data_IF_297357763345
#
_entry.id   IF_297357763345
#
_cell.length_a   1.000
_cell.length_b   1.000
_cell.length_c   1.000
_cell.angle_alpha   90.00
_cell.angle_beta   90.00
_cell.angle_gamma   90.00
#
_symmetry.space_group_name_H-M   'P 1'
#
loop_
_entity.id
_entity.type
_entity.pdbx_description
1 polymer ?
#
# COMPACT_ATOMS: atom_id res chain seq x y z
N UNK A 1 14.34 9.06 -22.88
CA UNK A 1 14.91 9.27 -21.60
C UNK A 1 16.01 9.57 -22.20
N UNK A 2 17.05 10.94 -21.42
CA UNK A 2 18.06 11.18 -21.76
C UNK A 2 19.00 10.66 -21.00
N UNK A 3 20.60 10.95 -20.49
CA UNK A 3 21.47 10.36 -20.25
C UNK A 3 21.22 11.20 -18.42
N UNK A 4 20.87 12.39 -18.74
CA UNK A 4 20.87 13.24 -17.28
C UNK A 4 20.16 14.33 -17.21
N UNK A 5 19.14 14.49 -16.24
CA UNK A 5 17.98 15.10 -15.60
C UNK A 5 18.44 15.96 -14.34
N UNK A 6 17.49 17.10 -14.73
CA UNK A 6 17.56 17.90 -12.93
C UNK A 6 17.25 17.13 -11.82
N UNK A 7 16.15 16.46 -11.98
CA UNK A 7 15.28 15.35 -11.12
C UNK A 7 14.43 14.36 -11.43
N UNK A 8 15.45 12.99 -10.74
CA UNK A 8 14.96 12.13 -11.28
C UNK A 8 13.88 11.64 -10.30
N UNK A 9 12.40 11.38 -10.12
CA UNK A 9 11.69 10.33 -9.12
C UNK A 9 11.29 9.29 -9.29
N UNK A 10 11.69 8.46 -8.53
CA UNK A 10 11.43 6.95 -8.37
C UNK A 10 9.81 6.60 -7.82
N UNK A 11 9.17 6.17 -8.69
CA UNK A 11 7.83 6.23 -8.52
C UNK A 11 6.78 7.06 -8.41
N UNK A 12 5.72 6.69 -9.08
CA UNK A 12 4.60 7.47 -9.93
C UNK A 12 3.18 7.16 -8.97
N UNK A 13 3.20 7.20 -7.53
CA UNK A 13 2.15 7.38 -6.65
C UNK A 13 1.92 8.74 -6.12
N UNK A 14 0.63 9.37 -6.27
CA UNK A 14 0.33 10.29 -5.48
C UNK A 14 1.71 11.48 -5.27
N UNK A 15 2.54 11.15 -4.35
CA UNK A 15 3.64 11.86 -4.04
C UNK A 15 4.68 12.10 -5.06
N UNK A 16 4.80 10.91 -5.81
CA UNK A 16 5.96 11.26 -7.11
C UNK A 16 5.08 11.77 -8.11
N UNK A 17 4.22 11.70 -8.36
CA UNK A 17 3.40 12.92 -9.54
C UNK A 17 3.41 14.13 -8.93
N UNK A 18 2.87 13.86 -7.33
CA UNK A 18 3.18 15.75 -6.73
C UNK A 18 4.19 16.29 -7.32
N UNK A 19 5.47 15.47 -6.71
CA UNK A 19 6.55 15.76 -6.66
C UNK A 19 7.50 16.26 -8.29
N UNK A 20 6.98 15.57 -9.20
CA UNK A 20 7.65 15.48 -10.64
C UNK A 20 6.99 16.52 -11.57
N UNK A 21 5.21 16.61 -10.66
CA UNK A 21 4.80 17.87 -11.56
C UNK A 21 5.08 19.40 -11.00
N UNK A 22 5.47 19.39 -10.07
CA UNK A 22 5.95 20.57 -9.17
C UNK A 22 6.96 21.39 -9.44
N UNK A 23 7.74 20.33 -9.31
CA UNK A 23 9.51 20.04 -10.07
C UNK A 23 9.26 21.35 -11.29
N UNK A 24 8.15 20.22 -12.68
CA UNK A 24 8.47 20.74 -13.95
C UNK A 24 8.02 21.93 -14.30
N UNK A 25 7.05 22.11 -13.20
CA UNK A 25 6.48 23.86 -13.12
C UNK A 25 7.56 24.73 -12.42
N UNK A 26 8.11 24.71 -12.23
CA UNK A 26 9.36 25.24 -12.09
C UNK A 26 10.68 25.39 -12.80
N UNK A 27 10.92 24.50 -13.79
CA UNK A 27 11.91 24.90 -15.00
C UNK A 27 12.65 23.37 -15.31
N UNK A 28 12.47 23.37 -13.89
CA UNK A 28 13.65 21.68 -14.17
C UNK A 28 13.30 20.22 -15.19
N UNK A 29 14.21 19.93 -15.47
CA UNK A 29 13.99 18.76 -16.69
C UNK A 29 13.61 17.43 -15.41
N UNK A 30 12.71 17.22 -16.04
CA UNK A 30 12.44 15.80 -15.05
C UNK A 30 12.11 14.16 -15.30
N UNK A 31 12.28 13.45 -14.74
CA UNK A 31 12.03 11.92 -15.17
C UNK A 31 11.06 11.54 -13.77
N UNK A 32 10.34 10.81 -13.99
CA UNK A 32 9.30 10.35 -13.54
C UNK A 32 9.04 8.35 -13.88
N UNK A 33 9.62 7.54 -13.01
CA UNK A 33 9.79 6.18 -12.89
C UNK A 33 8.63 5.42 -12.35
N UNK A 34 8.22 4.41 -13.14
CA UNK A 34 8.05 3.89 -12.15
C UNK A 34 7.45 2.44 -12.95
N UNK A 35 7.41 1.07 -12.25
CA UNK A 35 7.68 0.05 -12.79
C UNK A 35 5.95 -0.63 -12.93
N UNK A 36 5.24 0.13 -12.85
CA UNK A 36 3.86 0.02 -13.00
C UNK A 36 3.90 0.42 -14.68
N UNK A 37 3.12 0.54 -15.83
CA UNK A 37 2.90 1.01 -17.24
C UNK A 37 1.69 2.34 -16.79
N UNK A 38 1.19 2.36 -15.84
CA UNK A 38 0.10 3.28 -15.64
C UNK A 38 0.46 4.11 -14.24
N UNK A 39 0.43 5.64 -14.23
CA UNK A 39 0.93 6.30 -12.82
C UNK A 39 -0.39 6.21 -12.02
N UNK A 40 -0.56 6.20 -10.61
CA UNK A 40 -1.05 6.20 -9.52
C UNK A 40 -1.04 5.32 -8.64
N UNK A 41 0.39 4.64 -8.71
CA UNK A 41 0.79 3.68 -7.47
C UNK A 41 -0.72 2.88 -7.05
N UNK A 42 -0.36 2.10 -5.45
CA UNK A 42 -1.56 1.33 -5.08
C UNK A 42 -2.77 1.58 -4.49
N UNK A 43 -2.41 3.17 -4.32
CA UNK A 43 -3.65 3.87 -3.68
C UNK A 43 -4.31 4.35 -4.90
N UNK A 44 -4.14 4.45 -6.33
CA UNK A 44 -4.94 4.99 -7.74
C UNK A 44 -4.66 4.17 -9.11
N UNK A 45 -4.79 2.93 -8.19
CA UNK A 45 -3.76 2.04 -9.16
C UNK A 45 -5.21 1.80 -10.14
N UNK A 46 -4.74 1.96 -11.64
CA UNK A 46 -5.63 1.82 -12.79
C UNK A 46 -6.70 2.58 -12.85
N UNK A 47 -6.61 4.22 -11.95
CA UNK A 47 -7.78 4.82 -11.92
C UNK A 47 -8.35 5.98 -13.01
N UNK A 48 -7.14 5.89 -14.04
CA UNK A 48 -7.35 6.33 -15.56
C UNK A 48 -8.45 5.22 -16.33
N UNK A 49 -8.43 4.16 -16.07
CA UNK A 49 -8.92 3.28 -17.16
C UNK A 49 -9.59 1.99 -16.27
N UNK A 50 -10.02 2.29 -15.17
CA UNK A 50 -10.95 1.42 -14.06
C UNK A 50 -11.81 0.75 -14.74
N UNK A 51 -11.61 -0.84 -14.58
CA UNK A 51 -12.65 -1.74 -15.47
C UNK A 51 -13.67 -1.87 -14.81
N UNK A 52 -13.93 -1.15 -13.27
CA UNK A 52 -15.22 -1.33 -12.33
C UNK A 52 -15.98 -0.31 -12.97
N UNK A 53 -17.63 -0.14 -13.54
CA UNK A 53 -18.64 0.44 -13.89
C UNK A 53 -18.81 1.36 -12.92
N UNK A 54 -19.25 0.77 -11.54
CA UNK A 54 -19.87 1.07 -10.43
C UNK A 54 -18.70 2.08 -10.06
N UNK A 55 -18.66 3.30 -9.58
CA UNK A 55 -18.03 4.09 -9.01
C UNK A 55 -17.89 3.65 -7.35
N UNK A 56 -19.21 3.38 -7.01
CA UNK A 56 -19.29 3.42 -5.72
C UNK A 56 -18.33 2.37 -4.93
N UNK A 57 -18.08 1.44 -5.35
CA UNK A 57 -17.35 -0.22 -5.07
C UNK A 57 -16.03 0.76 -4.33
N UNK A 58 -15.31 1.57 -5.43
CA UNK A 58 -14.11 1.81 -5.01
C UNK A 58 -14.21 3.10 -3.98
N UNK A 59 -15.27 3.92 -4.59
CA UNK A 59 -15.65 5.01 -3.42
C UNK A 59 -15.18 6.30 -4.32
N UNK A 60 -15.48 7.45 -3.84
CA UNK A 60 -15.23 8.98 -4.86
C UNK A 60 -13.82 9.15 -4.19
N UNK A 61 -12.94 8.99 -2.63
CA UNK A 61 -11.42 9.09 -2.59
C UNK A 61 -10.51 8.41 -3.78
N UNK A 62 -11.06 6.88 -4.07
CA UNK A 62 -10.32 6.75 -4.93
C UNK A 62 -10.42 7.17 -6.67
N UNK A 63 -11.36 8.23 -7.03
CA UNK A 63 -11.09 9.01 -7.93
C UNK A 63 -10.54 10.15 -7.86
N UNK A 64 -10.46 10.68 -6.65
CA UNK A 64 -9.48 11.88 -6.64
C UNK A 64 -8.36 11.90 -7.45
N UNK A 65 -7.53 10.77 -7.55
CA UNK A 65 -6.57 9.77 -8.58
C UNK A 65 -6.59 10.62 -9.78
N UNK A 66 -7.87 10.57 -10.08
CA UNK A 66 -7.80 11.36 -11.62
C UNK A 66 -7.02 12.76 -11.79
N UNK A 67 -7.32 13.22 -10.98
CA UNK A 67 -6.84 14.61 -11.25
C UNK A 67 -5.25 14.93 -11.61
N UNK A 68 -4.66 13.88 -10.48
CA UNK A 68 -3.37 13.81 -10.36
C UNK A 68 -2.43 13.52 -11.51
N UNK A 69 -3.29 11.98 -12.26
CA UNK A 69 -2.93 12.19 -13.18
C UNK A 69 -2.93 12.89 -14.72
N UNK A 70 -4.13 13.60 -14.96
CA UNK A 70 -4.56 14.74 -15.72
C UNK A 70 -3.39 15.29 -15.28
N UNK A 71 -2.95 16.42 -14.16
CA UNK A 71 -2.12 17.14 -14.52
C UNK A 71 -0.75 16.83 -14.99
N UNK A 72 -0.36 15.37 -13.91
CA UNK A 72 1.18 14.35 -15.01
C UNK A 72 0.99 15.02 -16.49
N UNK A 73 0.00 14.38 -17.28
CA UNK A 73 -0.58 14.03 -18.22
C UNK A 73 -0.22 15.23 -19.43
N UNK A 74 -0.55 16.18 -18.93
CA UNK A 74 -0.04 17.84 -19.09
C UNK A 74 0.82 18.54 -18.68
N UNK A 75 1.55 17.96 -17.79
CA UNK A 75 3.38 18.51 -17.29
C UNK A 75 3.98 18.39 -18.59
N UNK A 76 5.12 19.19 -18.44
CA UNK A 76 6.05 18.42 -18.97
C UNK A 76 7.68 17.44 -18.41
N UNK A 77 7.17 16.67 -17.75
CA UNK A 77 7.36 15.52 -16.73
C UNK A 77 7.53 14.46 -17.85
N UNK A 78 9.08 14.12 -17.86
CA UNK A 78 9.09 13.01 -19.00
C UNK A 78 9.03 11.66 -18.03
N UNK A 79 7.26 11.24 -18.25
CA UNK A 79 7.05 9.81 -17.44
C UNK A 79 7.45 8.90 -18.43
N UNK A 80 7.78 7.33 -17.28
CA UNK A 80 8.32 6.19 -17.86
C UNK A 80 7.61 5.46 -17.24
N UNK A 81 6.71 4.86 -17.81
CA UNK A 81 6.11 3.67 -17.01
C UNK A 81 6.71 2.40 -17.73
N UNK A 82 5.89 1.52 -16.64
CA UNK A 82 7.31 -0.16 -16.81
C UNK A 82 8.55 0.00 -17.15
N UNK A 83 9.26 0.65 -16.14
CA UNK A 83 10.29 0.98 -16.24
C UNK A 83 10.62 0.28 -14.49
N UNK A 84 11.51 -0.28 -14.39
CA UNK A 84 12.24 -1.43 -13.11
C UNK A 84 13.86 -0.54 -12.80
N UNK A 85 13.41 0.44 -11.47
CA UNK A 85 14.70 0.80 -11.27
C UNK A 85 15.49 0.07 -10.28
N UNK A 86 16.82 -0.63 -10.27
CA UNK A 86 17.21 -1.55 -9.79
C UNK A 86 18.17 -1.03 -9.30
N UNK A 87 18.73 0.02 -9.28
CA UNK A 87 20.19 0.63 -8.89
C UNK A 87 19.43 2.61 -8.29
N UNK A 88 20.27 3.17 -7.48
CA UNK A 88 20.24 4.01 -6.79
C UNK A 88 21.52 4.40 -6.11
N UNK A 89 22.51 5.20 -6.80
CA UNK A 89 23.95 5.53 -6.46
C UNK A 89 24.01 6.29 -5.37
N UNK A 90 24.86 6.69 -4.22
CA UNK A 90 25.38 7.30 -3.71
C UNK A 90 25.60 9.42 -4.50
N UNK A 91 26.26 8.96 -5.50
CA UNK A 91 26.10 9.07 -6.58
C UNK A 91 25.13 10.30 -7.68
N UNK A 92 24.04 9.03 -7.41
CA UNK A 92 22.75 9.61 -8.10
C UNK A 92 22.82 8.92 -9.42
N UNK A 93 23.25 7.87 -9.88
CA UNK A 93 23.59 7.46 -11.11
C UNK A 93 22.24 6.07 -10.72
N UNK A 94 21.90 6.16 -11.79
CA UNK A 94 20.05 5.29 -11.67
C UNK A 94 20.37 4.05 -12.71
N UNK A 95 20.04 3.05 -12.17
CA UNK A 95 20.01 1.67 -13.06
C UNK A 95 18.71 1.59 -13.37
N UNK A 96 17.95 1.39 -14.51
CA UNK A 96 16.65 0.97 -14.73
C UNK A 96 16.75 0.43 -16.36
N UNK A 97 15.88 -0.72 -16.26
CA UNK A 97 15.52 -1.93 -17.33
C UNK A 97 14.01 -1.23 -17.73
N UNK A 98 13.79 -1.14 -18.93
CA UNK A 98 12.90 -0.82 -19.67
C UNK A 98 12.35 -1.98 -20.74
N UNK A 99 11.62 -3.03 -21.29
CA UNK A 99 11.12 -3.51 -22.44
C UNK A 99 12.86 -4.46 -22.78
N UNK A 100 13.69 -5.06 -21.65
CA UNK A 100 14.72 -5.84 -21.99
C UNK A 100 16.03 -4.95 -22.25
N UNK A 101 15.96 -3.46 -21.97
CA UNK A 101 17.15 -2.96 -21.95
C UNK A 101 17.62 -2.12 -20.66
N UNK A 102 18.72 -2.30 -20.42
CA UNK A 102 19.12 -1.74 -19.17
C UNK A 102 20.07 -0.40 -19.67
N UNK A 103 19.51 0.56 -18.96
CA UNK A 103 20.24 1.92 -18.79
C UNK A 103 21.01 2.46 -17.79
N UNK A 104 21.78 3.46 -17.73
CA UNK A 104 22.69 4.07 -16.69
C UNK A 104 22.34 5.47 -17.09
N UNK A 105 21.39 6.51 -16.20
CA UNK A 105 21.44 7.52 -15.99
C UNK A 105 21.37 8.21 -15.19
N UNK A 106 22.01 9.44 -15.12
CA UNK A 106 22.43 10.28 -13.54
C UNK A 106 21.37 11.64 -13.66
N UNK A 107 21.21 12.26 -12.30
CA UNK A 107 20.13 13.31 -11.85
C UNK A 107 20.96 14.27 -10.91
N UNK A 108 20.61 15.22 -10.70
CA UNK A 108 21.18 16.25 -9.78
C UNK A 108 20.89 15.80 -8.22
N UNK A 109 19.23 15.38 -8.57
CA UNK A 109 18.58 15.60 -7.50
C UNK A 109 17.67 13.87 -7.50
N UNK A 110 17.50 13.10 -6.64
CA UNK A 110 16.97 11.80 -6.74
C UNK A 110 15.46 11.86 -5.77
N UNK A 111 14.43 11.96 -5.91
CA UNK A 111 13.26 11.83 -5.53
C UNK A 111 12.76 10.10 -5.43
N UNK A 112 12.97 9.54 -4.10
CA UNK A 112 12.76 8.20 -3.18
C UNK A 112 10.70 8.35 -3.18
N UNK A 113 9.98 8.31 -3.94
CA UNK A 113 8.45 8.38 -3.99
C UNK A 113 8.23 6.44 -3.89
N UNK A 114 9.02 6.10 -3.48
CA UNK A 114 8.70 4.22 -3.45
C UNK A 114 7.19 3.15 -2.79
N UNK A 115 6.58 4.69 -1.93
CA UNK A 115 5.17 4.54 -0.76
C UNK A 115 5.55 3.28 0.07
N UNK A 116 4.97 2.69 0.30
CA UNK A 116 4.59 1.34 1.00
C UNK A 116 4.53 -0.32 1.00
N UNK A 117 4.22 -0.93 1.32
CA UNK A 117 4.47 -2.41 1.14
C UNK A 117 3.53 -3.17 2.31
N UNK A 118 2.47 -3.99 1.96
CA UNK A 118 2.01 -4.69 3.37
C UNK A 118 3.22 -5.66 4.06
N UNK A 119 2.72 -5.42 4.91
CA UNK A 119 3.81 -5.97 6.52
C UNK A 119 3.89 -7.49 5.72
N UNK A 120 4.77 -8.59 5.73
CA UNK A 120 4.44 -9.58 5.93
C UNK A 120 3.91 -10.25 7.27
N UNK A 121 3.25 -11.40 6.91
CA UNK A 121 2.07 -12.09 8.04
C UNK A 121 2.42 -13.64 8.08
N UNK A 122 4.05 -13.84 9.32
CA UNK A 122 4.31 -15.08 8.27
C UNK A 122 3.61 -16.21 9.67
N UNK A 123 2.76 -16.27 9.45
CA UNK A 123 1.97 -17.32 10.12
C UNK A 123 2.11 -18.75 9.43
N UNK A 124 1.92 -20.23 10.12
CA UNK A 124 1.93 -21.33 9.73
C UNK A 124 1.02 -21.21 8.62
N UNK A 125 1.74 -21.77 7.12
CA UNK A 125 0.40 -22.01 6.11
C UNK A 125 0.53 -20.59 5.09
N UNK A 126 1.44 -19.47 5.34
CA UNK A 126 0.99 -18.06 4.67
C UNK A 126 1.32 -18.12 3.37
N UNK A 127 2.34 -19.07 2.79
CA UNK A 127 2.86 -19.41 1.64
C UNK A 127 2.01 -20.36 0.71
N UNK A 128 0.83 -20.74 1.05
CA UNK A 128 0.26 -21.52 0.53
C UNK A 128 -0.54 -21.40 -0.78
N UNK A 129 -0.81 -21.85 -1.81
CA UNK A 129 -1.80 -21.30 -3.06
C UNK A 129 -3.53 -20.86 -2.23
N UNK A 130 -3.56 -20.12 -2.75
CA UNK A 130 -5.13 -19.63 -2.30
C UNK A 130 -4.89 -18.65 -1.09
N UNK A 131 -3.30 -18.56 -0.71
CA UNK A 131 -2.90 -17.22 0.63
C UNK A 131 -2.58 -16.18 -0.15
N UNK A 132 -3.34 -14.55 0.20
CA UNK A 132 -2.60 -13.77 -0.44
C UNK A 132 -2.73 -12.20 0.07
N UNK A 133 -2.42 -11.45 0.31
CA UNK A 133 -2.61 -10.24 0.80
C UNK A 133 -3.55 -9.57 0.79
N UNK A 134 -4.48 -8.70 1.98
CA UNK A 134 -5.38 -7.66 1.25
C UNK A 134 -5.16 -7.07 0.10
N UNK A 135 -4.37 -6.02 0.45
CA UNK A 135 -3.80 -5.43 -0.59
C UNK A 135 -3.73 -6.07 -1.81
N UNK A 136 -3.09 -7.12 -2.16
CA UNK A 136 -3.12 -8.18 -3.24
C UNK A 136 -4.37 -8.32 -3.76
N UNK A 137 -5.45 -8.23 -3.24
CA UNK A 137 -6.88 -8.80 -3.21
C UNK A 137 -7.58 -7.39 -3.78
N UNK A 138 -7.14 -6.36 -3.07
CA UNK A 138 -7.55 -5.05 -3.52
C UNK A 138 -6.70 -4.09 -4.94
N UNK A 139 -5.81 -5.21 -5.03
CA UNK A 139 -5.41 -4.86 -6.73
C UNK A 139 -5.75 -5.06 -7.32
N UNK A 140 -6.00 -6.69 -7.63
CA UNK A 140 -6.77 -7.80 -8.22
C UNK A 140 -7.92 -6.71 -8.45
N UNK A 141 -8.60 -6.38 -7.72
CA UNK A 141 -10.07 -5.59 -8.01
C UNK A 141 -9.97 -4.76 -8.59
N UNK A 142 -8.84 -3.73 -8.34
CA UNK A 142 -8.96 -2.42 -8.91
C UNK A 142 -8.37 -2.58 -10.56
N UNK A 143 -7.30 -3.64 -10.83
CA UNK A 143 -6.41 -3.37 -12.18
C UNK A 143 -7.65 -4.22 -13.43
N UNK A 144 -8.29 -5.26 -12.26
CA UNK A 144 -8.92 -6.19 -13.54
C UNK A 144 -10.49 -6.71 -13.16
N UNK A 145 -11.26 -5.78 -11.97
CA UNK A 145 -12.03 -5.85 -11.64
C UNK A 145 -12.40 -7.92 -10.92
N UNK A 146 -11.35 -8.08 -10.58
CA UNK A 146 -11.38 -9.56 -10.62
C UNK A 146 -11.67 -9.71 -8.87
N UNK A 147 -12.40 -10.34 -8.45
CA UNK A 147 -12.30 -10.54 -6.98
C UNK A 147 -12.54 -11.95 -6.72
N UNK A 148 -12.32 -12.66 -5.53
CA UNK A 148 -12.58 -14.05 -5.37
C UNK A 148 -13.55 -14.18 -3.89
N UNK A 149 -14.45 -15.50 -4.30
CA UNK A 149 -15.62 -15.50 -3.31
C UNK A 149 -15.49 -16.03 -1.89
N UNK A 150 -16.09 -16.09 -0.86
CA UNK A 150 -15.92 -16.72 -0.15
C UNK A 150 -14.53 -16.69 0.84
N UNK A 151 -13.93 -15.81 0.47
CA UNK A 151 -12.51 -15.60 1.30
C UNK A 151 -12.73 -15.17 2.73
N UNK A 152 -11.86 -15.34 3.73
CA UNK A 152 -11.21 -15.25 4.88
C UNK A 152 -10.54 -14.18 4.84
N UNK A 153 -10.94 -12.82 5.52
CA UNK A 153 -10.26 -11.99 5.71
C UNK A 153 -9.36 -12.02 7.13
N UNK A 154 -8.52 -11.96 7.49
CA UNK A 154 -7.60 -12.38 8.50
C UNK A 154 -6.54 -11.64 9.24
N UNK A 155 -6.69 -10.52 10.17
CA UNK A 155 -5.44 -9.94 10.41
C UNK A 155 -6.06 -8.27 11.41
N UNK A 156 -5.36 -7.44 10.99
CA UNK A 156 -6.05 -6.18 11.74
C UNK A 156 -5.61 -5.03 11.08
N UNK A 157 -5.93 -3.61 11.01
CA UNK A 157 -5.74 -2.48 10.56
C UNK A 157 -6.98 -2.12 9.57
N UNK A 158 -6.91 -0.54 9.05
CA UNK A 158 -7.88 -0.15 8.17
C UNK A 158 -8.60 -0.86 6.78
N UNK A 159 -7.02 -0.95 6.19
CA UNK A 159 -7.20 -1.60 5.08
C UNK A 159 -8.21 -3.18 4.88
N UNK A 160 -7.69 -3.41 5.92
CA UNK A 160 -8.80 -5.18 5.93
C UNK A 160 -10.31 -4.87 6.12
N UNK A 161 -10.81 -4.12 6.58
CA UNK A 161 -12.25 -3.60 6.65
C UNK A 161 -12.49 -2.72 5.26
N UNK A 162 -11.61 -1.67 4.82
CA UNK A 162 -12.22 -1.07 3.70
C UNK A 162 -12.55 -1.88 2.67
N UNK A 163 -11.27 -3.11 2.47
CA UNK A 163 -11.22 -4.09 0.96
C UNK A 163 -12.77 -5.32 1.15
N UNK A 164 -12.78 -5.46 2.35
CA UNK A 164 -14.23 -6.57 3.04
C UNK A 164 -15.33 -5.91 2.66
N UNK A 165 -15.34 -4.79 2.76
CA UNK A 165 -16.27 -3.20 2.44
C UNK A 165 -17.00 -3.10 1.18
N UNK A 166 -15.55 -2.79 0.28
CA UNK A 166 -15.60 -2.77 -1.25
C UNK A 166 -15.95 -4.19 -1.92
N UNK A 167 -15.54 -5.21 -1.08
CA UNK A 167 -16.18 -6.41 -1.61
C UNK A 167 -17.40 -6.76 -1.10
N UNK A 168 -18.40 -6.73 -0.61
CA UNK A 168 -19.54 -6.32 -0.06
C UNK A 168 -20.19 -5.42 -0.99
N UNK A 169 -19.92 -4.29 -1.06
CA UNK A 169 -20.26 -3.29 -2.22
C UNK A 169 -20.57 -3.77 -4.13
N UNK A 170 -19.39 -4.83 -4.22
CA UNK A 170 -19.22 -5.88 -5.17
C UNK A 170 -20.56 -6.89 -5.24
N UNK A 171 -20.99 -6.87 -4.56
CA UNK A 171 -21.44 -8.48 -4.26
C UNK A 171 -20.90 -9.26 -3.95
N UNK A 172 -19.79 -10.06 -3.81
CA UNK A 172 -18.93 -10.27 -3.39
C UNK A 172 -18.87 -11.59 -1.97
N UNK A 173 -19.23 -12.70 -1.97
CA UNK A 173 -19.75 -13.46 -0.64
C UNK A 173 -18.18 -13.22 0.08
N UNK A 174 -18.26 -13.07 1.10
CA UNK A 174 -16.63 -13.13 2.46
C UNK A 174 -17.87 -13.85 3.32
N UNK A 175 -16.48 -15.43 3.33
CA UNK A 175 -16.99 -16.33 4.75
C UNK A 175 -16.79 -16.00 5.96
N UNK A 176 -15.39 -15.04 6.19
CA UNK A 176 -15.31 -14.28 7.79
C UNK A 176 -14.51 -13.64 7.71
N UNK A 177 -14.19 -12.45 8.96
CA UNK A 177 -13.68 -11.73 8.91
C UNK A 177 -12.63 -12.20 10.71
N UNK A 178 -11.75 -12.34 10.23
CA UNK A 178 -11.17 -12.82 11.79
C UNK A 178 -9.94 -11.62 12.04
N UNK A 179 -10.46 -10.49 13.23
CA UNK A 179 -10.12 -9.90 13.76
C UNK A 179 -8.92 -10.01 14.72
N UNK A 180 -7.89 -9.74 14.33
CA UNK A 180 -6.33 -10.29 15.35
C UNK A 180 -6.11 -9.13 16.27
N UNK A 181 -7.01 -7.90 16.44
CA UNK A 181 -6.66 -6.86 17.43
C UNK A 181 -6.64 -7.23 18.70
N UNK A 182 -5.41 -7.18 19.51
CA UNK A 182 -5.83 -7.47 20.95
C UNK A 182 -6.42 -5.62 21.95
N UNK A 183 -7.25 -6.69 22.72
CA UNK A 183 -8.70 -5.97 23.54
C UNK A 183 -7.56 -4.87 24.34
N UNK A 184 -6.10 -5.06 24.58
CA UNK A 184 -5.05 -4.47 24.86
C UNK A 184 -4.76 -2.88 24.21
N UNK A 185 -4.99 -3.11 22.79
CA UNK A 185 -5.14 -1.70 22.02
C UNK A 185 -6.10 -0.86 22.33
N UNK A 186 -7.23 -1.19 22.65
CA UNK A 186 -8.30 0.10 23.35
C UNK A 186 -7.66 0.75 24.44
N UNK A 187 -6.86 0.06 25.44
CA UNK A 187 -6.62 1.25 26.74
C UNK A 187 -5.53 1.84 25.92
N UNK A 188 -4.45 1.57 25.18
CA UNK A 188 -3.46 2.46 24.53
C UNK A 188 -4.07 3.07 23.91
N UNK A 189 -5.18 3.11 23.44
CA UNK A 189 -5.79 4.33 22.71
C UNK A 189 -6.11 5.43 23.21
N UNK A 190 -6.48 5.36 24.42
CA UNK A 190 -7.11 6.27 25.23
C UNK A 190 -6.25 7.72 25.17
N UNK A 191 -5.54 7.70 25.38
CA UNK A 191 -4.30 9.25 25.27
C UNK A 191 -4.19 9.62 24.38
N UNK A 192 -4.74 8.90 23.17
CA UNK A 192 -4.49 9.56 21.70
C UNK A 192 -6.49 9.93 21.35
N UNK A 193 -7.16 10.16 21.86
CA UNK A 193 -8.67 10.37 21.71
C UNK A 193 -8.80 11.31 21.55
N UNK A 194 -8.16 12.72 22.23
CA UNK A 194 -8.10 13.98 21.24
C UNK A 194 -7.29 14.10 20.07
N UNK A 195 -6.40 13.98 19.98
CA UNK A 195 -6.34 14.03 18.52
C UNK A 195 -7.18 13.41 17.68
N UNK A 196 -7.36 12.14 17.93
CA UNK A 196 -8.54 11.13 16.63
C UNK A 196 -10.19 11.80 16.69
N UNK A 197 -10.49 12.69 17.19
CA UNK A 197 -11.20 13.43 17.47
C UNK A 197 -10.77 14.84 16.21
N UNK A 198 -9.57 15.50 16.25
CA UNK A 198 -9.42 16.13 15.26
C UNK A 198 -9.68 16.01 13.81
N UNK A 199 -9.59 14.50 13.63
CA UNK A 199 -10.80 13.60 12.19
C UNK A 199 -11.57 12.60 12.84
N UNK A 200 -12.59 13.29 12.70
CA UNK A 200 -13.92 12.11 13.56
C UNK A 200 -14.39 11.54 12.34
N UNK A 201 -14.03 12.46 10.50
CA UNK A 201 -14.53 11.96 9.50
C UNK A 201 -13.99 10.83 9.16
N UNK A 202 -12.48 10.82 9.09
CA UNK A 202 -12.42 9.15 9.14
C UNK A 202 -12.58 8.13 9.91
N UNK A 203 -12.34 8.49 11.05
CA UNK A 203 -13.14 7.37 12.33
C UNK A 203 -14.74 7.09 12.06
N UNK A 204 -15.23 7.98 11.38
CA UNK A 204 -16.82 7.93 11.24
C UNK A 204 -17.29 6.82 9.96
N UNK A 205 -16.28 7.40 9.01
CA UNK A 205 -15.79 5.92 7.80
C UNK A 205 -15.58 4.63 8.02
N UNK A 206 -14.81 4.40 9.13
CA UNK A 206 -13.92 3.29 9.59
C UNK A 206 -15.36 2.25 10.54
N UNK A 207 -16.41 2.78 11.22
CA UNK A 207 -16.86 2.49 12.01
C UNK A 207 -18.29 2.17 11.26
N UNK A 208 -18.54 3.30 10.00
CA UNK A 208 -19.60 2.83 8.61
C UNK A 208 -19.38 1.59 7.92
N UNK A 209 -18.23 1.35 7.70
CA UNK A 209 -17.76 0.14 7.05
C UNK A 209 -17.95 -1.07 8.01
N UNK A 210 -17.44 -1.24 9.49
CA UNK A 210 -17.86 -2.32 9.94
C UNK A 210 -18.91 -2.23 10.47
N UNK A 211 -19.85 -1.16 10.63
CA UNK A 211 -21.20 -1.40 10.86
C UNK A 211 -22.04 -1.89 9.50
N UNK A 212 -22.06 -1.55 8.34
CA UNK A 212 -22.46 -2.04 7.32
C UNK A 212 -22.23 -4.07 7.13
N UNK A 213 -20.48 -3.86 7.27
CA UNK A 213 -20.30 -5.70 6.88
C UNK A 213 -21.12 -6.61 8.08
N UNK A 214 -21.28 -6.39 9.30
CA UNK A 214 -22.33 -6.58 10.30
C UNK A 214 -23.48 -7.09 9.91
N UNK A 215 -24.11 -5.47 9.20
CA UNK A 215 -25.47 -5.57 9.14
C UNK A 215 -25.55 -6.39 8.04
N UNK A 216 -24.78 -6.82 6.80
CA UNK A 216 -24.57 -8.09 5.72
C UNK A 216 -24.98 -9.43 6.66
N UNK A 217 -24.73 -9.66 7.96
CA UNK A 217 -24.76 -11.14 8.26
C UNK A 217 -23.53 -11.78 8.27
N UNK A 218 -22.22 -10.76 7.81
CA UNK A 218 -20.99 -11.82 7.72
C UNK A 218 -20.32 -11.64 9.02
N UNK A 219 -19.84 -13.46 9.68
CA UNK A 219 -19.02 -13.69 10.67
C UNK A 219 -17.93 -12.64 11.10
N UNK A 220 -18.34 -11.63 11.93
CA UNK A 220 -17.00 -11.62 13.08
C UNK A 220 -16.31 -11.37 14.20
N UNK A 221 -15.35 -12.25 14.08
CA UNK A 221 -14.82 -12.80 15.05
C UNK A 221 -13.60 -12.37 15.74
N UNK A 222 -13.40 -11.47 16.84
CA UNK A 222 -12.42 -10.45 17.36
C UNK A 222 -11.73 -11.08 18.47
N UNK A 223 -10.46 -10.37 18.40
CA UNK A 223 -9.49 -10.50 19.24
C UNK A 223 -9.12 -12.51 19.11
N UNK A 224 -9.20 -12.77 17.81
CA UNK A 224 -7.88 -14.06 17.55
C UNK A 224 -6.68 -13.85 18.00
N UNK A 225 -6.35 -14.89 18.86
CA UNK A 225 -4.70 -14.68 19.15
C UNK A 225 -3.89 -15.61 18.54
N UNK A 226 -4.48 -16.39 17.85
CA UNK A 226 -3.43 -17.35 16.90
C UNK A 226 -4.05 -17.55 15.72
N UNK A 227 -3.37 -17.84 14.93
CA UNK A 227 -3.62 -18.18 13.43
C UNK A 227 -2.58 -19.33 12.73
N UNK A 228 -3.73 -20.39 12.12
CA UNK A 228 -2.38 -21.06 11.23
C UNK A 228 -3.80 -21.58 10.23
N UNK A 229 -2.69 -21.20 8.95
CA UNK A 229 -3.43 -21.80 7.24
C UNK A 229 -2.82 -23.36 7.14
N UNK A 230 -3.91 -24.25 6.80
CA UNK A 230 -4.03 -25.32 6.93
C UNK A 230 -4.43 -26.28 5.11
N UNK A 231 -3.79 -27.17 4.61
CA UNK A 231 -3.51 -27.40 3.99
C UNK A 231 -2.28 -28.34 2.97
N UNK A 232 -2.63 -29.04 2.29
CA UNK A 232 -1.09 -30.03 1.63
C UNK A 232 -0.97 -29.39 0.32
N UNK A 233 -1.64 -29.02 -0.42
CA UNK A 233 -1.30 -28.16 -1.76
C UNK A 233 -1.57 -26.93 -2.23
N UNK A 234 -2.59 -26.66 -1.24
CA UNK A 234 -3.58 -25.25 -1.05
C UNK A 234 -4.05 -25.22 -0.32
N UNK A 235 -4.53 -24.13 0.28
CA UNK A 235 -5.30 -23.31 1.87
C UNK A 235 -6.78 -24.50 1.50
N UNK A 236 -7.06 -25.47 2.35
CA UNK A 236 -8.33 -25.51 2.91
C UNK A 236 -8.96 -25.35 3.85
N UNK A 237 -8.26 -24.13 4.88
CA UNK A 237 -9.00 -23.98 5.56
C UNK A 237 -8.32 -23.18 6.59
N UNK A 238 -8.39 -22.35 7.39
CA UNK A 238 -7.90 -21.30 8.82
C UNK A 238 -8.14 -22.00 10.12
N UNK A 239 -7.28 -22.60 11.19
CA UNK A 239 -7.90 -23.12 12.20
C UNK A 239 -7.32 -21.29 13.27
N UNK A 240 -8.15 -21.42 13.90
CA UNK A 240 -7.44 -20.18 15.00
C UNK A 240 -8.20 -20.32 16.72
N UNK A 241 -7.04 -19.40 17.27
CA UNK A 241 -7.78 -19.68 18.50
C UNK A 241 -8.63 -18.68 19.26
N UNK A 242 -9.55 -18.85 19.86
CA UNK A 242 -10.66 -17.43 19.81
C UNK A 242 -11.26 -17.97 21.36
N UNK A 243 -10.82 -17.52 22.46
CA UNK A 243 -11.62 -17.31 23.94
C UNK A 243 -10.89 -18.35 24.08
N UNK A 244 -9.58 -18.86 24.40
CA UNK A 244 -9.22 -20.17 24.37
C UNK A 244 -9.62 -21.62 24.14
N UNK A 245 -10.04 -21.47 22.80
CA UNK A 245 -10.36 -22.60 22.06
C UNK A 245 -10.22 -22.23 20.43
N UNK A 246 -9.71 -24.01 20.27
CA UNK A 246 -9.15 -23.87 18.99
C UNK A 246 -10.58 -24.03 17.73
N UNK A 247 -10.47 -23.23 17.13
CA UNK A 247 -11.51 -23.77 16.12
C UNK A 247 -10.99 -23.70 14.50
N UNK A 248 -11.91 -23.95 13.68
CA UNK A 248 -11.50 -24.24 12.02
C UNK A 248 -12.81 -23.70 11.24
N UNK A 249 -12.38 -22.97 10.08
CA UNK A 249 -12.93 -22.57 8.80
C UNK A 249 -12.60 -23.45 7.97
N UNK A 250 -13.45 -23.70 7.30
CA UNK A 250 -12.74 -24.25 5.89
C UNK A 250 -12.88 -23.23 4.55
N UNK A 251 -12.09 -23.43 4.42
CA UNK A 251 -11.84 -22.14 3.23
C UNK A 251 -10.63 -22.49 2.00
N UNK A 252 -10.91 -22.00 0.87
CA UNK A 252 -9.94 -21.91 -0.30
C UNK A 252 -9.14 -20.83 -0.25
N UNK A 253 -9.43 -19.50 0.25
CA UNK A 253 -9.14 -18.21 0.24
C UNK A 253 -9.19 -17.61 1.68
N UNK A 254 -7.76 -17.08 1.59
CA UNK A 254 -7.35 -16.23 3.14
C UNK A 254 -6.85 -15.49 2.71
N UNK A 255 -7.41 -14.02 3.02
CA UNK A 255 -6.23 -12.40 2.93
C UNK A 255 -5.86 -12.15 4.01
N UNK A 256 -4.34 -12.02 4.15
CA UNK A 256 -3.98 -11.39 5.51
C UNK A 256 -3.41 -9.92 5.10
N UNK A 257 -3.40 -9.89 6.57
CA UNK A 257 -3.06 -8.00 6.42
C UNK A 257 -2.63 -7.57 8.41
N UNK A 258 -1.56 -7.02 8.76
CA UNK A 258 -0.88 -6.41 9.52
C UNK A 258 -0.91 -5.46 9.47
N UNK A 259 -1.37 -4.46 8.63
CA UNK A 259 -0.75 -3.08 8.42
C UNK A 259 -0.02 -2.73 7.50
N UNK A 260 0.82 -1.78 7.07
CA UNK A 260 1.55 -1.18 6.09
C UNK A 260 2.80 -1.02 6.36
N UNK A 261 4.02 -0.94 5.85
CA UNK A 261 5.54 -0.37 6.42
C UNK A 261 6.35 0.25 5.11
N UNK A 262 6.99 1.41 5.12
CA UNK A 262 7.39 2.25 4.12
C UNK A 262 8.49 0.71 3.53
N UNK A 263 8.20 0.92 2.14
CA UNK A 263 9.53 0.65 1.13
C UNK A 263 10.56 1.11 1.32
N UNK A 264 11.46 0.51 2.08
CA UNK A 264 12.67 1.44 2.79
C UNK A 264 13.95 0.83 1.39
N UNK A 265 13.56 -0.41 1.00
CA UNK A 265 14.82 -1.14 0.27
C UNK A 265 15.80 0.27 -1.09
N UNK A 266 15.28 0.39 -1.83
CA UNK A 266 15.88 1.33 -2.56
C UNK A 266 16.58 2.48 -1.50
N UNK A 267 16.22 2.82 -0.79
CA UNK A 267 16.70 4.28 0.18
C UNK A 267 17.95 3.53 1.06
N UNK A 268 17.65 2.31 1.15
CA UNK A 268 18.86 1.20 2.25
C UNK A 268 19.50 0.91 1.39
N UNK A 269 19.75 0.68 -0.24
CA UNK A 269 20.46 0.08 -1.30
C UNK A 269 21.45 1.68 -1.31
N UNK A 270 20.58 2.69 -1.83
CA UNK A 270 21.27 3.96 -1.96
C UNK A 270 22.29 4.11 -0.74
N UNK A 271 22.29 3.50 0.58
CA UNK A 271 23.27 3.94 1.97
C UNK A 271 22.73 4.78 2.46
N UNK A 272 21.39 5.32 2.40
CA UNK A 272 20.46 6.32 3.50
C UNK A 272 20.40 5.54 4.68
N UNK A 273 20.48 6.51 5.97
CA UNK A 273 20.73 6.17 7.68
C UNK A 273 19.20 5.57 7.21
N UNK A 274 18.85 4.50 8.60
CA UNK A 274 17.68 4.08 8.87
C UNK A 274 16.88 3.76 10.55
N UNK A 275 16.31 4.51 10.60
CA UNK A 275 16.12 4.34 12.04
C UNK A 275 14.45 3.24 12.29
N UNK A 276 14.82 2.55 13.50
CA UNK A 276 13.53 1.83 13.41
C UNK A 276 12.60 2.47 15.01
N UNK A 277 11.77 2.58 14.27
CA UNK A 277 10.46 2.70 14.70
C UNK A 277 9.72 1.72 15.51
N UNK A 278 9.82 1.78 16.92
CA UNK A 278 8.97 0.97 17.74
C UNK A 278 7.43 1.09 17.91
N UNK A 279 7.14 2.58 17.61
CA UNK A 279 5.83 2.81 17.49
C UNK A 279 4.64 2.68 16.81
N UNK A 280 5.52 1.87 15.03
CA UNK A 280 5.23 1.68 13.69
C UNK A 280 5.81 0.27 13.69
N UNK A 281 6.47 -0.38 14.43
CA UNK A 281 7.43 -1.64 14.62
C UNK A 281 8.11 -1.84 13.36
N UNK A 282 8.74 -0.79 12.39
CA UNK A 282 9.23 -1.18 11.09
C UNK A 282 10.55 0.03 10.86
N UNK A 283 11.48 -0.17 10.12
CA UNK A 283 12.44 0.77 9.59
C UNK A 283 11.65 1.64 8.83
N UNK A 284 12.19 3.11 9.20
CA UNK A 284 12.35 4.08 8.08
C UNK A 284 13.57 5.16 7.98
N UNK A 285 13.63 5.79 7.08
CA UNK A 285 14.85 6.71 6.63
C UNK A 285 15.04 7.70 7.88
N UNK A 286 16.48 8.30 7.99
CA UNK A 286 16.28 9.56 8.61
C UNK A 286 16.24 10.76 7.42
N UNK A 287 15.15 11.25 7.79
CA UNK A 287 15.19 12.51 7.08
C UNK A 287 14.88 14.17 7.77
N UNK A 288 15.26 14.75 7.54
CA UNK A 288 15.39 16.27 7.73
C UNK A 288 13.67 16.85 7.50
N UNK A 289 13.61 18.20 7.81
CA UNK A 289 11.86 18.77 7.67
C UNK A 289 11.48 18.91 6.35
N UNK A 290 12.64 19.06 4.87
CA UNK A 290 12.44 18.33 3.95
C UNK A 290 12.43 17.50 3.24
N UNK A 291 12.33 16.60 4.21
CA UNK A 291 12.32 15.25 3.53
C UNK A 291 13.83 14.73 2.90
N UNK A 292 14.92 15.56 3.11
CA UNK A 292 16.27 15.17 2.15
C UNK A 292 16.64 14.02 3.21
N UNK A 293 17.25 13.17 2.86
CA UNK A 293 18.07 12.16 3.98
C UNK A 293 19.67 12.91 3.65
N UNK A 294 20.48 11.87 4.98
CA UNK A 294 21.75 11.99 4.83
C UNK A 294 22.95 11.58 3.84
N UNK A 295 22.04 11.03 2.31
CA UNK A 295 22.87 10.94 1.37
C UNK A 295 22.87 12.43 0.56
N UNK A 296 23.59 13.11 0.17
CA UNK A 296 23.08 14.58 -0.53
C UNK A 296 22.57 14.65 -1.72
N UNK A 297 21.48 15.38 -2.03
CA UNK A 297 21.06 14.97 -3.36
C UNK A 297 19.88 13.70 -3.17
N UNK A 298 19.67 13.25 -2.25
CA UNK A 298 18.32 11.99 -2.07
C UNK A 298 17.37 12.11 -1.13
N UNK A 299 16.48 12.57 -1.55
CA UNK A 299 15.14 13.32 -0.36
C UNK A 299 14.05 11.87 -1.13
N UNK A 300 12.92 11.89 -0.12
CA UNK A 300 12.12 10.73 0.20
C UNK A 300 11.13 11.03 0.40
N UNK A 301 9.64 10.68 -0.55
CA UNK A 301 8.50 11.46 -0.27
C UNK A 301 7.76 10.13 -0.41
N UNK A 302 6.26 10.81 0.48
CA UNK A 302 5.14 9.99 0.63
C UNK A 302 5.07 8.76 1.62
N UNK A 303 4.59 8.11 2.06
CA UNK A 303 4.41 6.66 2.81
C UNK A 303 6.01 6.13 2.99
N UNK A 304 7.11 6.06 2.01
CA UNK A 304 8.39 6.09 2.09
C UNK A 304 9.51 6.43 3.21
N UNK A 305 8.58 8.04 3.65
CA UNK A 305 9.72 8.15 5.02
C UNK A 305 8.79 7.78 5.98
N UNK A 306 7.69 6.90 6.22
CA UNK A 306 6.58 7.19 7.10
C UNK A 306 5.15 7.01 6.86
N UNK A 307 4.76 5.93 7.49
CA UNK A 307 3.09 6.17 7.05
C UNK A 307 2.63 6.96 7.99
N UNK A 308 1.81 7.94 7.50
CA UNK A 308 1.41 9.12 7.91
C UNK A 308 -0.17 8.95 8.32
N UNK A 309 -0.47 7.93 7.84
CA UNK A 309 -2.35 7.90 8.41
C UNK A 309 -3.41 7.32 7.06
#
# INVERSE_FOLDING_TARGET
>A
MKDHYDIAVVGAGPAGMAAATVASEQGASVLLLDELPEAGGQIYRAVARQPIKDQKILGDDYYQGRSLVEVLANSSVEYVGGATVWQVSQEKEIGVSKDGVARLLTADQVILATGAQERPFPVPGWTLPGVMTVGGAQVLLKSSGMAVPDAVFAGTGPLLYLVAYQYLKAGISIRAILDTTPRSNLLGALPHLPAALLDIGTLMKGKRWIARLRAAGIPFIKNVKKLKLVGENSVEGVEYLHRNTWCKLDTEHVFLHQGVVPNVNMAMAAGCTHLWSDRQLCWHPLTDDWAETDVPGIAIAGDGVGIGG
#
